data_IF_812097351647
#
_entry.id   IF_812097351647
#
_cell.length_a   1.000
_cell.length_b   1.000
_cell.length_c   1.000
_cell.angle_alpha   90.00
_cell.angle_beta   90.00
_cell.angle_gamma   90.00
#
_symmetry.space_group_name_H-M   'P 1'
#
loop_
_entity.id
_entity.type
_entity.pdbx_description
1 polymer ?
#
# COMPACT_ATOMS: atom_id res chain seq x y z
N UNK A 1 1.23 -29.25 17.26
CA UNK A 1 0.01 -29.04 16.76
C UNK A 1 0.05 -28.61 15.44
N UNK A 2 -1.41 -28.88 14.43
CA UNK A 2 -1.69 -29.01 13.30
C UNK A 2 -1.00 -27.51 12.86
N UNK A 3 -1.10 -26.80 11.82
CA UNK A 3 -0.97 -25.31 11.44
C UNK A 3 -2.17 -25.07 11.34
N UNK A 4 -2.76 -23.71 10.91
CA UNK A 4 -4.11 -22.68 10.45
C UNK A 4 -3.47 -22.58 9.21
N UNK A 5 -3.91 -23.20 8.01
CA UNK A 5 -3.55 -22.68 6.84
C UNK A 5 -4.53 -21.90 5.76
N UNK A 6 -4.24 -20.98 5.34
CA UNK A 6 -5.84 -20.52 4.27
C UNK A 6 -5.22 -20.38 3.18
N UNK A 7 -5.93 -20.63 2.04
CA UNK A 7 -5.90 -20.98 0.82
C UNK A 7 -5.90 -19.19 0.24
N UNK A 8 -4.73 -18.86 -0.10
CA UNK A 8 -4.57 -17.74 -1.33
C UNK A 8 -4.98 -17.78 -2.90
N UNK A 9 -4.71 -18.85 -3.60
CA UNK A 9 -4.69 -18.52 -5.20
C UNK A 9 -4.20 -20.38 -5.65
N UNK A 10 -4.63 -20.30 -6.56
CA UNK A 10 -3.64 -21.15 -8.36
C UNK A 10 -4.16 -20.70 -8.97
N UNK A 11 -3.55 -21.08 -10.35
CA UNK A 11 -3.65 -20.63 -12.15
C UNK A 11 -3.70 -22.46 -12.12
N UNK A 12 -3.76 -23.65 -11.44
CA UNK A 12 -4.37 -24.84 -12.61
C UNK A 12 -6.10 -24.09 -12.90
N UNK A 13 -5.98 -24.93 -14.12
CA UNK A 13 -7.28 -24.87 -14.78
C UNK A 13 -8.32 -26.08 -14.96
N UNK A 14 -7.46 -27.16 -14.29
CA UNK A 14 -8.42 -28.60 -14.36
C UNK A 14 -8.26 -29.27 -13.26
N UNK A 15 -6.77 -29.58 -12.60
CA UNK A 15 -6.28 -31.07 -12.09
C UNK A 15 -4.91 -30.38 -11.26
N UNK A 16 -5.39 -28.83 -10.38
CA UNK A 16 -4.72 -29.28 -9.45
C UNK A 16 -3.43 -29.05 -8.97
N UNK A 17 -2.70 -28.43 -9.40
CA UNK A 17 -1.06 -27.50 -8.56
C UNK A 17 -0.46 -26.28 -9.86
N UNK A 18 0.63 -25.90 -9.29
CA UNK A 18 0.53 -25.28 -8.07
C UNK A 18 -0.54 -24.37 -7.03
N UNK A 19 -0.73 -24.65 -5.70
CA UNK A 19 -1.31 -23.47 -4.88
C UNK A 19 -0.20 -22.93 -3.90
N UNK A 20 -1.22 -21.75 -3.62
CA UNK A 20 -0.54 -21.09 -2.41
C UNK A 20 -1.33 -21.19 -1.28
N UNK A 21 -0.82 -21.31 0.12
CA UNK A 21 -1.47 -21.15 1.34
C UNK A 21 -0.66 -20.78 1.92
N UNK A 22 -1.42 -19.62 2.99
CA UNK A 22 -0.27 -19.19 4.14
C UNK A 22 -0.89 -19.69 5.79
N UNK A 23 0.04 -19.90 6.62
CA UNK A 23 0.08 -20.41 7.33
C UNK A 23 -0.72 -18.97 9.04
N UNK A 24 -1.79 -18.66 8.89
CA UNK A 24 -2.26 -17.92 9.66
C UNK A 24 -1.57 -17.49 10.88
N UNK A 25 -0.98 -18.55 11.87
CA UNK A 25 -0.08 -18.34 12.67
C UNK A 25 1.31 -18.17 12.81
N UNK A 26 1.84 -17.94 12.18
CA UNK A 26 3.54 -17.75 11.36
C UNK A 26 3.65 -16.78 10.15
N UNK A 27 2.73 -16.43 9.70
CA UNK A 27 2.39 -15.84 7.88
C UNK A 27 3.39 -16.82 6.91
N UNK A 28 4.32 -17.53 7.34
CA UNK A 28 4.75 -18.69 6.30
C UNK A 28 3.84 -18.67 4.67
N UNK A 29 4.54 -18.90 3.92
CA UNK A 29 3.43 -19.60 2.61
C UNK A 29 4.06 -20.58 2.66
N UNK A 30 2.78 -21.53 2.21
CA UNK A 30 2.82 -22.82 2.04
C UNK A 30 2.61 -23.10 0.32
N UNK A 31 3.41 -24.02 -0.39
CA UNK A 31 3.59 -24.25 -1.26
C UNK A 31 3.16 -25.76 -1.87
N UNK A 32 1.81 -25.82 -2.16
CA UNK A 32 1.60 -27.40 -2.68
C UNK A 32 1.73 -27.28 -4.18
N UNK A 33 2.19 -28.76 -4.33
CA UNK A 33 2.95 -28.81 -5.91
C UNK A 33 3.32 -30.27 -6.05
N UNK A 34 3.47 -30.65 -7.26
CA UNK A 34 4.25 -31.95 -7.98
C UNK A 34 5.82 -31.95 -7.12
N UNK A 35 6.40 -32.76 -6.17
CA UNK A 35 7.50 -32.13 -6.27
C UNK A 35 9.20 -32.80 -7.31
N UNK A 36 9.85 -31.97 -7.28
CA UNK A 36 10.84 -32.03 -8.45
C UNK A 36 11.38 -33.62 -8.01
N UNK A 37 11.45 -34.40 -8.61
CA UNK A 37 12.23 -35.80 -8.41
C UNK A 37 13.38 -36.11 -9.02
N UNK A 38 13.78 -36.04 -10.27
CA UNK A 38 14.48 -36.07 -11.47
C UNK A 38 15.99 -35.63 -10.78
N UNK A 39 16.86 -36.87 -10.66
CA UNK A 39 18.18 -36.88 -9.83
C UNK A 39 18.83 -35.88 -10.41
N UNK A 40 19.05 -35.45 -12.16
CA UNK A 40 20.19 -34.85 -12.50
C UNK A 40 19.09 -33.26 -11.92
N UNK A 41 18.09 -33.35 -12.54
CA UNK A 41 16.88 -31.47 -11.92
C UNK A 41 17.68 -31.66 -10.10
N UNK A 42 17.48 -32.53 -9.55
CA UNK A 42 18.05 -31.93 -7.52
C UNK A 42 19.25 -32.12 -7.65
N UNK A 43 20.82 -32.10 -8.62
CA UNK A 43 21.91 -32.53 -8.26
C UNK A 43 22.28 -30.65 -9.02
N UNK A 44 21.45 -29.90 -9.88
CA UNK A 44 21.22 -28.52 -10.22
C UNK A 44 21.39 -27.61 -8.63
N UNK A 45 20.58 -28.39 -8.15
CA UNK A 45 19.84 -26.98 -6.77
C UNK A 45 20.72 -26.74 -6.13
N UNK A 46 21.06 -25.93 -5.25
CA UNK A 46 21.80 -25.50 -4.14
C UNK A 46 21.21 -25.35 -3.19
N UNK A 47 21.95 -26.17 -2.04
CA UNK A 47 21.58 -26.10 -0.51
C UNK A 47 20.10 -27.06 -0.44
N UNK A 48 20.03 -28.06 -1.70
CA UNK A 48 19.18 -28.91 -1.32
C UNK A 48 19.03 -29.98 -0.21
N UNK A 49 18.63 -30.29 1.13
CA UNK A 49 19.35 -30.75 2.48
C UNK A 49 18.38 -32.53 2.13
N UNK A 50 19.10 -33.12 3.14
CA UNK A 50 18.00 -33.74 3.46
C UNK A 50 16.66 -33.87 3.92
N UNK A 51 15.68 -34.02 3.78
CA UNK A 51 14.29 -34.21 4.09
C UNK A 51 13.76 -33.12 3.59
N UNK A 52 14.11 -32.34 2.75
CA UNK A 52 13.73 -31.23 1.70
C UNK A 52 13.27 -31.33 0.42
N UNK A 53 11.90 -31.11 -0.07
CA UNK A 53 11.29 -31.05 -1.59
C UNK A 53 11.56 -29.88 -2.53
N UNK A 54 12.06 -29.55 -3.29
CA UNK A 54 11.28 -28.78 -4.02
C UNK A 54 10.22 -29.51 -5.26
N UNK A 55 9.66 -27.83 -5.04
CA UNK A 55 8.30 -27.77 -5.80
C UNK A 55 8.64 -27.17 -7.14
N UNK A 56 7.90 -27.07 -8.29
CA UNK A 56 8.39 -26.38 -9.66
C UNK A 56 6.75 -25.26 -9.69
N UNK A 57 6.99 -24.31 -9.40
CA UNK A 57 5.85 -22.86 -9.57
C UNK A 57 5.94 -22.54 -10.63
N UNK A 58 4.71 -22.23 -11.54
CA UNK A 58 4.43 -21.43 -12.30
C UNK A 58 4.83 -19.30 -12.10
N UNK A 59 5.59 -19.07 -12.50
CA UNK A 59 6.07 -17.12 -12.33
C UNK A 59 4.47 -16.71 -12.04
N UNK A 60 3.68 -16.97 -12.85
CA UNK A 60 2.38 -16.47 -12.74
C UNK A 60 1.88 -17.09 -11.21
N UNK A 61 1.81 -17.85 -10.63
CA UNK A 61 1.22 -18.33 -9.15
C UNK A 61 1.95 -16.85 -8.50
N UNK A 62 3.38 -16.71 -8.42
CA UNK A 62 3.67 -15.77 -7.49
C UNK A 62 3.52 -14.26 -8.10
N UNK A 63 3.27 -14.19 -9.27
CA UNK A 63 3.12 -12.88 -9.45
C UNK A 63 1.64 -12.58 -9.22
N UNK A 64 0.72 -13.50 -9.41
CA UNK A 64 -0.95 -13.31 -8.88
C UNK A 64 -1.17 -13.68 -7.71
N UNK A 65 -0.77 -14.55 -7.35
CA UNK A 65 -0.93 -14.85 -5.73
C UNK A 65 -0.07 -14.73 -4.54
N UNK A 66 1.45 -14.52 -4.92
CA UNK A 66 2.60 -14.22 -3.85
C UNK A 66 2.32 -13.06 -3.41
N UNK A 67 2.73 -13.10 -1.54
CA UNK A 67 2.42 -11.50 -1.08
C UNK A 67 3.10 -10.47 -1.64
N UNK A 68 2.54 -9.63 -1.96
CA UNK A 68 3.10 -8.13 -1.95
C UNK A 68 3.36 -7.22 -1.12
N UNK A 69 2.99 -7.41 -0.22
CA UNK A 69 3.17 -6.87 0.96
C UNK A 69 4.41 -7.71 1.86
N UNK A 70 5.34 -7.58 2.06
CA UNK A 70 6.09 -7.47 3.34
C UNK A 70 5.23 -7.20 4.51
N UNK A 71 5.50 -7.61 5.15
CA UNK A 71 4.28 -7.01 6.56
C UNK A 71 5.23 -5.98 6.82
N UNK A 72 5.25 -4.28 6.02
CA UNK A 72 5.91 -3.42 6.05
C UNK A 72 4.26 -2.88 6.65
N UNK A 73 4.14 -2.64 8.30
CA UNK A 73 3.69 -1.61 8.82
C UNK A 73 3.70 -0.25 8.23
N UNK A 74 3.40 0.21 7.54
CA UNK A 74 3.59 1.61 7.11
C UNK A 74 3.72 2.60 8.22
N UNK A 75 4.90 2.89 7.93
CA UNK A 75 5.69 4.32 8.92
C UNK A 75 4.39 5.41 9.03
N UNK A 76 4.11 5.20 9.80
CA UNK A 76 2.52 6.43 9.78
C UNK A 76 3.37 7.77 10.19
N UNK A 77 3.57 8.47 8.40
CA UNK A 77 4.48 10.05 8.97
C UNK A 77 2.83 11.07 9.30
N UNK A 78 3.82 11.46 10.79
CA UNK A 78 2.75 12.17 11.72
C UNK A 78 2.72 13.87 11.20
N UNK A 79 2.02 14.64 11.48
CA UNK A 79 1.64 15.67 11.11
C UNK A 79 2.57 16.70 10.41
N UNK A 80 3.66 16.46 11.83
CA UNK A 80 5.08 17.31 11.35
C UNK A 80 6.03 16.93 10.31
N UNK A 81 6.31 15.34 10.03
CA UNK A 81 6.84 14.78 9.33
C UNK A 81 6.07 14.85 8.05
N UNK A 82 4.91 15.15 8.08
CA UNK A 82 4.07 15.64 6.67
C UNK A 82 4.25 16.85 6.18
N UNK A 83 4.44 17.62 7.40
CA UNK A 83 4.52 19.51 6.77
C UNK A 83 6.24 19.62 5.90
N UNK A 84 7.04 18.58 6.67
CA UNK A 84 7.88 19.07 5.96
C UNK A 84 8.41 18.39 4.82
N UNK A 85 7.21 17.77 4.04
CA UNK A 85 7.43 17.36 2.38
C UNK A 85 7.22 18.74 1.94
N UNK A 86 6.30 19.51 2.50
CA UNK A 86 5.72 20.96 1.86
C UNK A 86 6.70 21.90 1.79
N UNK A 87 7.84 21.55 2.53
CA UNK A 87 9.15 22.67 2.74
C UNK A 87 10.05 22.43 1.79
N UNK A 88 10.64 21.30 1.61
CA UNK A 88 11.92 20.74 1.03
C UNK A 88 11.40 20.37 -0.74
N UNK A 89 10.46 20.54 -0.81
CA UNK A 89 9.95 20.60 -2.41
C UNK A 89 10.27 21.52 -3.22
N UNK A 90 11.38 21.05 -4.48
CA UNK A 90 12.12 22.41 -5.53
C UNK A 90 11.19 22.79 -6.52
N UNK A 91 9.99 21.88 -6.82
CA UNK A 91 9.33 22.47 -7.83
C UNK A 91 7.76 22.15 -7.29
N UNK A 92 7.52 20.94 -7.58
CA UNK A 92 6.40 20.25 -7.54
C UNK A 92 5.43 19.67 -6.32
N UNK A 93 4.86 20.03 -5.39
CA UNK A 93 4.04 18.94 -4.67
C UNK A 93 3.07 18.59 -4.53
N UNK A 94 2.13 17.37 -4.69
CA UNK A 94 0.78 16.93 -4.88
C UNK A 94 0.53 16.31 -3.67
N UNK A 95 -1.01 16.64 -2.58
CA UNK A 95 -1.73 15.95 -1.90
C UNK A 95 -2.50 14.88 -2.83
N UNK A 96 -2.15 13.35 -2.87
CA UNK A 96 -3.30 13.21 -3.37
C UNK A 96 -4.61 12.60 -2.77
N UNK A 97 -5.76 12.47 -2.75
CA UNK A 97 -7.01 12.01 -1.07
C UNK A 97 -7.37 11.39 -2.06
N UNK A 98 -7.93 9.86 -1.87
CA UNK A 98 -9.10 9.08 -2.75
C UNK A 98 -10.08 9.07 -1.40
N UNK A 99 -10.42 9.79 -0.37
CA UNK A 99 -11.56 10.10 0.36
C UNK A 99 -13.03 10.51 -0.17
N UNK A 100 -13.79 10.01 -0.01
CA UNK A 100 -15.41 10.30 -0.38
C UNK A 100 -15.99 11.43 0.19
N UNK A 101 -15.17 11.87 1.13
CA UNK A 101 -15.95 13.16 1.68
C UNK A 101 -14.56 13.25 3.33
N UNK A 102 -14.83 14.67 3.94
CA UNK A 102 -14.36 14.83 5.14
C UNK A 102 -15.25 14.91 6.22
N UNK A 103 -14.76 14.23 7.57
CA UNK A 103 -15.68 14.67 8.55
C UNK A 103 -15.27 15.87 8.67
N UNK A 104 -14.95 17.15 8.27
CA UNK A 104 -14.83 18.80 8.61
C UNK A 104 -15.89 19.06 7.88
N UNK A 105 -16.63 18.16 6.67
CA UNK A 105 -17.53 18.71 5.36
C UNK A 105 -18.69 18.20 6.44
N UNK A 106 -18.89 17.98 7.21
CA UNK A 106 -20.07 17.48 8.46
C UNK A 106 -20.10 17.88 9.40
N UNK A 107 -18.91 18.31 10.33
CA UNK A 107 -18.70 18.37 11.70
C UNK A 107 -18.06 19.55 11.90
N UNK A 108 -17.23 20.82 10.99
CA UNK A 108 -16.53 21.60 11.51
C UNK A 108 -17.14 22.87 11.59
N UNK A 109 -17.23 23.48 13.05
CA UNK A 109 -17.95 25.01 12.86
C UNK A 109 -17.21 25.83 12.09
N UNK A 110 -16.12 25.91 11.37
CA UNK A 110 -15.12 27.00 10.46
C UNK A 110 -15.91 26.86 9.39
N UNK A 111 -16.50 25.55 9.08
CA UNK A 111 -16.63 25.05 7.68
C UNK A 111 -18.83 25.76 7.35
N UNK A 112 -19.35 25.44 8.51
CA UNK A 112 -20.46 26.25 8.39
C UNK A 112 -20.59 27.47 8.55
N UNK A 113 -19.72 27.92 9.30
CA UNK A 113 -19.31 29.83 9.17
C UNK A 113 -18.89 30.13 7.72
N UNK A 114 -18.19 29.57 6.93
CA UNK A 114 -17.81 29.82 5.84
C UNK A 114 -19.02 29.47 4.88
N UNK A 115 -19.76 28.56 4.89
CA UNK A 115 -21.38 28.10 4.05
C UNK A 115 -22.02 29.24 4.25
N UNK A 116 -22.19 29.79 5.56
CA UNK A 116 -22.89 30.77 5.91
C UNK A 116 -22.16 32.25 4.95
N UNK A 117 -21.28 33.23 5.76
CA UNK A 117 -20.48 34.02 5.12
C UNK A 117 -19.86 34.30 3.95
N UNK A 118 -19.63 33.46 3.15
CA UNK A 118 -18.18 33.10 2.51
C UNK A 118 -17.30 33.26 3.13
N UNK A 119 -16.48 33.42 4.42
CA UNK A 119 -15.29 33.69 4.61
C UNK A 119 -15.14 32.49 5.84
N UNK A 120 -14.12 31.90 6.06
CA UNK A 120 -13.76 30.77 6.42
C UNK A 120 -12.95 31.66 7.94
N UNK A 121 -13.20 31.68 9.03
CA UNK A 121 -12.34 31.98 10.17
C UNK A 121 -10.77 31.00 10.10
N UNK A 122 -9.74 32.08 9.09
CA UNK A 122 -8.25 31.18 8.95
C UNK A 122 -7.12 32.13 9.69
N UNK A 123 -6.64 31.87 10.60
CA UNK A 123 -5.64 32.73 11.03
C UNK A 123 -4.38 32.60 9.60
N UNK A 124 -4.56 33.76 8.77
CA UNK A 124 -3.39 33.71 7.96
C UNK A 124 -1.84 33.68 8.20
N UNK A 125 -1.27 33.89 9.21
CA UNK A 125 -0.38 33.84 9.61
C UNK A 125 0.25 32.70 10.19
N UNK A 126 -0.59 31.68 10.42
CA UNK A 126 -0.42 29.94 10.77
C UNK A 126 0.53 29.53 9.88
N UNK A 127 1.31 29.05 10.57
CA UNK A 127 3.05 28.30 9.96
C UNK A 127 2.82 27.71 8.38
N UNK A 128 1.60 26.82 8.47
CA UNK A 128 1.17 26.38 7.02
C UNK A 128 0.99 27.28 5.94
N UNK A 129 -0.18 28.31 6.28
CA UNK A 129 -0.25 29.67 5.23
C UNK A 129 0.86 30.24 4.62
N UNK A 130 2.01 30.18 5.97
CA UNK A 130 3.42 31.33 5.78
C UNK A 130 4.12 30.17 4.63
N UNK A 131 4.38 28.87 4.95
CA UNK A 131 5.52 28.04 4.28
C UNK A 131 4.72 28.10 3.02
N UNK A 132 3.21 28.25 2.64
CA UNK A 132 2.82 28.00 1.20
C UNK A 132 2.74 29.14 0.17
N UNK A 133 2.60 30.67 1.01
CA UNK A 133 2.86 31.70 0.34
C UNK A 133 4.45 31.65 0.10
N UNK A 134 5.39 31.18 0.83
CA UNK A 134 6.82 31.72 0.91
C UNK A 134 7.27 30.45 -0.42
N UNK A 135 6.79 29.78 -0.31
CA UNK A 135 6.78 28.80 -1.42
C UNK A 135 6.22 29.10 -3.27
N UNK A 136 5.30 29.67 -2.76
CA UNK A 136 4.41 30.17 -4.37
C UNK A 136 5.08 31.52 -4.96
N UNK A 137 5.62 31.95 -4.15
CA UNK A 137 6.62 33.16 -4.21
C UNK A 137 7.92 32.73 -4.70
N UNK A 138 8.60 31.84 -4.34
CA UNK A 138 9.61 31.17 -4.90
C UNK A 138 9.57 30.13 -5.95
N UNK A 139 8.34 30.31 -6.74
CA UNK A 139 8.15 29.55 -7.92
C UNK A 139 7.39 27.95 -7.91
N UNK A 140 7.51 27.42 -6.99
CA UNK A 140 7.28 26.48 -6.62
C UNK A 140 5.31 26.31 -6.15
N UNK A 141 4.75 25.44 -6.95
CA UNK A 141 3.47 25.00 -6.63
C UNK A 141 3.44 24.02 -5.66
N UNK A 142 2.18 24.14 -4.72
CA UNK A 142 1.54 23.00 -4.13
C UNK A 142 -0.14 22.93 -4.63
N UNK A 143 -0.38 21.59 -4.36
CA UNK A 143 -2.05 21.50 -4.95
C UNK A 143 -2.22 20.52 -4.16
N UNK A 144 -3.69 20.20 -4.36
CA UNK A 144 -4.54 18.84 -3.80
C UNK A 144 -5.07 18.78 -4.89
N UNK A 145 -5.21 16.76 -4.77
CA UNK A 145 -5.71 16.36 -5.82
C UNK A 145 -6.90 15.49 -5.39
N UNK A 146 -8.17 15.19 -5.82
CA UNK A 146 -8.93 14.55 -5.56
C UNK A 146 -9.26 13.53 -6.44
N UNK A 147 -9.81 12.11 -6.21
CA UNK A 147 -10.27 11.25 -7.46
C UNK A 147 -11.79 11.85 -6.76
N UNK A 148 -12.48 12.20 -7.61
CA UNK A 148 -14.12 11.75 -7.94
C UNK A 148 -14.57 10.91 -8.40
N UNK A 149 -15.58 10.01 -7.49
CA UNK A 149 -15.98 8.84 -8.10
C UNK A 149 -16.81 9.30 -9.30
N UNK A 150 -17.11 8.28 -9.86
CA UNK A 150 -18.43 8.71 -11.24
C UNK A 150 -19.49 8.50 -10.16
N UNK A 151 -20.39 10.17 -10.98
CA UNK A 151 -22.16 9.83 -10.14
C UNK A 151 -22.35 8.74 -10.87
N UNK A 152 -23.02 8.17 -9.57
CA UNK A 152 -24.03 7.09 -10.38
C UNK A 152 -25.65 7.43 -9.94
#
# INVERSE_FOLDING_TARGET
MARKLRFIGTDSKVDGCPALHTDEGTGEVIVQGTPVTDPEDLAQLRHLGAGEAAVAVPRELLVNWGPKERERVPEMVDREAFRRLFETFQHTAWRLETRGGYASDREDPDYQEFLATGSAPCDLNEPWFVNIKAQNRAGATAGRMRVAGASR
#
